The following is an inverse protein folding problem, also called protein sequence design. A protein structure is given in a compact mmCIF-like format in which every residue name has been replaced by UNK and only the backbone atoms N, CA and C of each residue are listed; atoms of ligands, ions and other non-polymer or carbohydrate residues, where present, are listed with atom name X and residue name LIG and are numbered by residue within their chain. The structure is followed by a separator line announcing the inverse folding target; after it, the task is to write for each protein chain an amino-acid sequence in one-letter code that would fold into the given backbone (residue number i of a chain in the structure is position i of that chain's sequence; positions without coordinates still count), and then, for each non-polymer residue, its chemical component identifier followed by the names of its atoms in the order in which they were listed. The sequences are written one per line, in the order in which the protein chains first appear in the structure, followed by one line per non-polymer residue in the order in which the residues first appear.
data_IF_299123101432
#
_entry.id   IF_299123101432
#
_cell.length_a   1.000
_cell.length_b   1.000
_cell.length_c   1.000
_cell.angle_alpha   90.00
_cell.angle_beta   90.00
_cell.angle_gamma   90.00
#
_symmetry.space_group_name_H-M   'P 1'
#
loop_
_entity.id
_entity.type
_entity.pdbx_description
1 polymer ?
#
# COMPACT_ATOMS: atom_id res chain seq x y z
N UNK A 1 -1.75 8.13 1.57
CA UNK A 1 -2.85 8.17 1.72
C UNK A 1 -3.16 7.07 3.21
N UNK A 2 -2.29 7.56 4.21
CA UNK A 2 -2.05 7.15 5.32
C UNK A 2 -2.83 8.06 6.24
N UNK A 3 -3.46 9.42 6.08
CA UNK A 3 -3.51 10.30 7.41
C UNK A 3 -4.93 10.97 7.04
N UNK A 4 -5.66 10.84 8.39
CA UNK A 4 -7.10 11.18 8.26
C UNK A 4 -7.51 12.61 7.78
N UNK A 5 -8.63 12.59 7.65
CA UNK A 5 -9.38 13.92 7.33
C UNK A 5 -9.57 15.14 8.44
N UNK A 6 -8.89 14.22 10.01
CA UNK A 6 -9.36 15.41 10.76
C UNK A 6 -8.56 15.20 12.08
N UNK A 7 -6.82 15.46 12.06
CA UNK A 7 -6.44 15.38 13.02
C UNK A 7 -6.77 16.46 14.47
N UNK A 8 -6.56 16.65 15.42
CA UNK A 8 -7.11 17.12 16.23
C UNK A 8 -5.55 18.13 16.90
N UNK A 9 -4.77 17.89 16.46
CA UNK A 9 -2.84 18.33 16.55
C UNK A 9 -2.87 18.96 15.15
N UNK A 10 -2.63 20.54 15.13
CA UNK A 10 -1.90 20.79 14.03
C UNK A 10 -0.65 20.74 14.31
N UNK A 11 -0.12 19.20 13.89
CA UNK A 11 1.03 18.94 13.15
C UNK A 11 1.42 19.94 11.87
N UNK A 12 3.07 20.63 12.19
CA UNK A 12 3.25 21.35 10.83
C UNK A 12 3.58 21.00 9.53
N UNK A 13 2.49 19.83 9.49
CA UNK A 13 2.48 19.02 7.80
C UNK A 13 2.73 20.16 6.59
N UNK A 14 2.63 21.09 6.74
CA UNK A 14 3.09 22.22 5.46
C UNK A 14 4.97 21.85 5.94
N UNK A 15 5.07 21.90 6.74
CA UNK A 15 7.01 22.34 6.96
C UNK A 15 7.56 21.54 7.13
N UNK A 16 6.86 19.86 7.49
CA UNK A 16 7.81 18.82 7.37
C UNK A 16 7.78 18.22 6.19
N UNK A 17 6.62 18.45 5.14
CA UNK A 17 6.22 18.37 3.91
C UNK A 17 7.59 19.10 2.76
N UNK A 18 7.50 20.44 3.29
CA UNK A 18 8.20 21.61 2.71
C UNK A 18 10.05 21.14 2.85
N UNK A 19 10.26 20.47 3.99
CA UNK A 19 11.41 19.97 4.43
C UNK A 19 11.94 18.97 3.85
N UNK A 20 11.18 18.06 3.34
CA UNK A 20 11.65 17.00 2.38
C UNK A 20 11.67 17.25 0.79
N UNK A 21 11.17 18.54 -0.01
CA UNK A 21 11.16 18.86 -1.06
C UNK A 21 13.26 19.99 -0.82
N UNK A 22 13.37 20.32 0.15
CA UNK A 22 14.47 20.87 0.54
C UNK A 22 16.01 20.13 -0.12
N UNK A 23 15.33 18.79 0.03
CA UNK A 23 16.46 17.71 -0.44
C UNK A 23 16.85 17.91 -1.65
N UNK A 24 15.90 18.37 -3.03
CA UNK A 24 16.39 18.49 -3.94
C UNK A 24 17.24 19.91 -4.33
N UNK A 25 16.50 20.91 -3.89
CA UNK A 25 18.00 22.12 -4.04
C UNK A 25 19.09 21.82 -3.63
N UNK A 26 18.98 20.86 -2.40
CA UNK A 26 20.37 20.76 -1.25
C UNK A 26 21.15 19.69 -1.91
N UNK A 27 20.67 18.48 -2.75
CA UNK A 27 21.11 17.64 -3.71
C UNK A 27 21.67 18.63 -4.93
N UNK A 28 21.07 19.26 -5.36
CA UNK A 28 21.27 20.28 -6.76
C UNK A 28 22.70 20.97 -6.49
N UNK A 29 22.65 21.90 -5.11
CA UNK A 29 23.42 22.99 -5.03
C UNK A 29 25.37 22.22 -4.15
N UNK A 30 24.88 20.53 -3.66
CA UNK A 30 26.03 19.72 -3.45
C UNK A 30 26.64 18.92 -5.08
N UNK A 31 26.50 19.43 -6.31
CA UNK A 31 26.71 19.20 -6.95
C UNK A 31 26.28 18.09 -7.99
N UNK A 32 25.23 17.39 -7.29
CA UNK A 32 24.91 16.11 -7.79
C UNK A 32 23.82 16.04 -8.31
N UNK A 33 23.60 15.42 -9.39
CA UNK A 33 22.39 15.31 -10.32
C UNK A 33 21.16 15.16 -9.64
N UNK A 34 20.33 15.72 -10.14
CA UNK A 34 18.66 15.59 -9.27
C UNK A 34 18.30 14.02 -9.59
N UNK A 35 18.21 13.58 -11.09
CA UNK A 35 17.99 12.39 -11.53
C UNK A 35 19.18 11.69 -11.85
N UNK A 36 18.60 10.46 -11.59
CA UNK A 36 20.23 9.34 -11.29
C UNK A 36 19.94 8.37 -13.40
N UNK A 37 18.95 8.95 -13.98
CA UNK A 37 18.96 7.85 -14.98
C UNK A 37 18.21 6.90 -15.26
N UNK A 38 17.62 6.78 -13.87
CA UNK A 38 16.96 5.38 -14.06
C UNK A 38 15.73 5.13 -14.59
N UNK A 39 14.98 4.02 -14.63
CA UNK A 39 13.80 4.21 -15.54
C UNK A 39 12.66 4.89 -14.50
N UNK A 40 12.75 4.69 -12.63
CA UNK A 40 12.12 5.34 -11.84
C UNK A 40 12.26 6.74 -12.03
N UNK A 41 13.54 7.24 -12.36
CA UNK A 41 13.31 8.63 -12.53
C UNK A 41 12.95 9.31 -14.04
N UNK A 42 12.63 8.71 -14.85
CA UNK A 42 11.80 9.00 -15.90
C UNK A 42 10.22 9.13 -15.45
N UNK A 43 9.77 8.16 -15.50
CA UNK A 43 9.03 8.07 -14.55
C UNK A 43 7.98 9.10 -13.51
N UNK A 44 9.06 9.50 -12.56
CA UNK A 44 8.99 10.53 -11.67
C UNK A 44 8.90 11.48 -12.13
N UNK A 45 9.83 12.14 -13.64
CA UNK A 45 9.66 13.33 -14.28
C UNK A 45 8.42 13.34 -15.04
N UNK A 46 7.86 12.35 -15.80
CA UNK A 46 6.29 12.27 -16.40
C UNK A 46 5.33 12.52 -15.40
N UNK A 47 5.61 11.93 -14.29
CA UNK A 47 4.73 12.07 -13.02
C UNK A 47 4.35 13.41 -12.80
N UNK A 48 5.42 14.15 -12.43
CA UNK A 48 5.62 15.64 -11.88
C UNK A 48 5.43 16.29 -13.20
N UNK A 49 5.79 16.12 -14.25
CA UNK A 49 5.24 17.04 -15.22
C UNK A 49 3.51 17.08 -15.54
N UNK A 50 3.35 15.63 -15.37
CA UNK A 50 1.50 15.73 -16.01
C UNK A 50 0.93 16.37 -14.61
N UNK A 51 1.22 16.35 -13.66
CA UNK A 51 0.76 16.52 -12.22
C UNK A 51 -0.02 18.09 -11.66
N UNK A 52 -0.02 19.19 -12.35
CA UNK A 52 -0.10 20.08 -12.76
C UNK A 52 -1.55 20.39 -13.64
N UNK A 53 -1.62 19.41 -14.60
CA UNK A 53 -2.74 19.38 -15.57
C UNK A 53 -4.18 19.14 -14.49
N UNK A 54 -4.00 18.00 -13.85
CA UNK A 54 -5.13 17.31 -13.09
C UNK A 54 -5.69 17.86 -12.07
N UNK A 55 -4.74 18.90 -11.40
CA UNK A 55 -4.25 20.03 -10.07
C UNK A 55 -5.30 21.21 -10.28
N UNK A 56 -4.77 21.50 -11.92
CA UNK A 56 -5.50 22.90 -12.06
C UNK A 56 -6.86 22.61 -12.75
N UNK A 57 -7.23 21.87 -12.98
CA UNK A 57 -8.74 21.07 -13.90
C UNK A 57 -9.48 20.68 -12.30
N UNK A 58 -9.31 20.37 -11.71
CA UNK A 58 -9.52 19.77 -10.16
C UNK A 58 -10.88 20.96 -9.26
N UNK A 59 -12.47 20.26 -9.52
CA UNK A 59 -13.32 20.94 -8.85
C UNK A 59 -13.19 21.31 -7.37
N UNK A 60 -12.36 20.69 -6.48
CA UNK A 60 -11.72 20.56 -5.18
C UNK A 60 -10.88 20.62 -4.72
N UNK A 61 -9.71 21.64 -5.29
CA UNK A 61 -8.59 21.77 -5.48
C UNK A 61 -7.73 21.58 -4.20
N UNK A 62 -8.47 22.40 -2.84
CA UNK A 62 -8.18 21.75 -1.53
C UNK A 62 -7.92 20.75 -0.75
N UNK A 63 -8.60 19.72 -1.34
CA UNK A 63 -8.68 18.28 -1.24
C UNK A 63 -7.69 17.43 -2.05
N UNK A 64 -7.21 18.37 -3.63
CA UNK A 64 -6.23 17.43 -4.12
C UNK A 64 -5.12 18.14 -3.83
N UNK A 65 -4.54 19.72 -3.41
CA UNK A 65 -3.46 19.61 -3.20
C UNK A 65 -2.87 19.03 -2.18
N UNK A 66 -3.57 18.25 -1.06
CA UNK A 66 -3.60 17.57 0.20
C UNK A 66 -3.42 16.28 -0.21
N UNK A 67 -4.13 15.37 -1.06
CA UNK A 67 -3.73 14.26 -1.84
C UNK A 67 -2.46 14.27 -2.04
N UNK A 68 -2.28 15.36 -2.93
CA UNK A 68 -1.16 15.51 -4.23
C UNK A 68 0.28 15.53 -3.00
N UNK A 69 0.00 16.42 -2.43
CA UNK A 69 1.33 17.11 -1.09
C UNK A 69 1.27 15.46 -0.67
N UNK A 70 1.06 15.02 0.06
CA UNK A 70 1.17 13.41 0.83
C UNK A 70 1.64 12.74 -0.39
N UNK A 71 0.85 12.66 -1.34
CA UNK A 71 1.72 11.16 -2.17
C UNK A 71 3.01 12.05 -2.64
N UNK A 72 3.58 13.42 -2.71
CA UNK A 72 4.82 13.93 -3.08
C UNK A 72 5.54 13.84 -1.73
N UNK A 73 5.31 14.40 -0.80
CA UNK A 73 6.29 14.03 0.26
C UNK A 73 6.93 12.46 0.44
N UNK A 74 5.67 11.64 0.17
CA UNK A 74 6.21 9.68 0.69
C UNK A 74 7.09 9.64 -1.00
N UNK A 75 6.74 9.81 -1.94
CA UNK A 75 7.93 10.36 -2.98
C UNK A 75 9.46 10.61 -2.40
N UNK A 76 9.39 11.87 -2.28
CA UNK A 76 10.50 12.73 -1.65
C UNK A 76 11.24 12.42 -0.58
N UNK A 77 10.70 11.54 0.44
CA UNK A 77 10.84 10.82 1.73
C UNK A 77 11.99 9.72 1.04
N UNK A 78 10.73 8.90 -0.10
CA UNK A 78 11.74 7.38 -0.74
C UNK A 78 12.59 7.75 -0.99
N UNK A 79 12.83 8.74 -2.32
CA UNK A 79 13.92 9.58 -2.83
C UNK A 79 14.84 9.33 -2.23
N UNK A 80 14.50 10.69 -1.18
CA UNK A 80 15.81 10.96 0.08
C UNK A 80 16.74 10.16 0.78
N UNK A 81 15.87 9.06 0.91
CA UNK A 81 16.48 7.84 1.71
C UNK A 81 16.98 6.84 0.74
N UNK A 82 17.04 6.58 -0.45
CA UNK A 82 17.57 5.79 -1.87
C UNK A 82 18.96 6.22 -1.83
N UNK A 83 18.90 8.14 -1.79
CA UNK A 83 19.82 8.94 -2.27
C UNK A 83 20.83 9.65 -0.77
N UNK A 84 20.20 8.77 0.34
CA UNK A 84 21.04 9.46 1.04
C UNK A 84 22.13 8.51 1.15
N UNK A 85 23.62 8.64 1.33
CA UNK A 85 24.99 8.36 1.19
C UNK A 85 25.49 7.09 2.40
N UNK A 86 24.96 7.33 3.30
CA UNK A 86 24.83 6.28 4.46
C UNK A 86 23.97 5.20 3.94
N UNK A 87 22.34 5.25 3.16
CA UNK A 87 21.51 3.97 2.24
C UNK A 87 22.39 3.54 1.53
N UNK A 88 23.27 4.21 0.75
CA UNK A 88 24.35 3.88 -0.80
C UNK A 88 25.16 3.01 -0.08
N UNK A 89 25.95 3.39 1.15
CA UNK A 89 27.03 2.83 1.58
C UNK A 89 26.29 1.39 1.77
N UNK A 90 25.55 1.40 2.74
CA UNK A 90 24.64 0.24 3.47
C UNK A 90 23.32 0.07 3.06
N UNK A 91 23.11 -0.64 2.54
CA UNK A 91 21.62 -0.87 2.11
C UNK A 91 20.55 -1.67 3.02
N UNK A 92 21.54 -1.71 4.11
CA UNK A 92 20.49 -2.51 5.45
C UNK A 92 19.92 -1.19 6.08
N UNK A 93 20.18 -0.03 6.03
CA UNK A 93 19.93 0.78 6.74
C UNK A 93 18.00 1.65 6.07
N UNK A 94 18.15 1.22 4.71
CA UNK A 94 16.72 1.73 4.46
C UNK A 94 15.43 0.15 4.94
N UNK A 95 16.73 -0.76 4.46
CA UNK A 95 15.58 -2.02 5.54
C UNK A 95 15.12 -2.01 7.06
N UNK A 96 16.34 -1.34 7.47
CA UNK A 96 15.83 -0.94 9.35
C UNK A 96 14.95 -0.35 9.31
N UNK A 97 15.48 1.11 8.23
CA UNK A 97 14.13 1.91 8.76
C UNK A 97 12.86 1.28 8.39
N UNK A 98 12.16 1.27 7.14
CA UNK A 98 10.74 0.20 6.96
C UNK A 98 10.82 -0.41 8.44
N UNK A 99 11.32 -1.74 8.40
CA UNK A 99 11.51 -2.42 9.56
C UNK A 99 11.03 -2.18 11.57
N UNK A 100 11.87 -0.55 11.39
CA UNK A 100 11.03 -0.45 12.75
C UNK A 100 9.72 0.53 12.64
N UNK A 101 9.24 1.35 11.18
CA UNK A 101 8.53 1.66 11.06
C UNK A 101 6.70 0.76 11.00
N UNK A 102 7.31 -0.37 10.26
CA UNK A 102 6.18 -1.30 10.51
C UNK A 102 6.51 -1.88 11.58
N UNK A 103 7.19 -2.37 12.52
CA UNK A 103 7.18 -2.53 13.62
C UNK A 103 6.39 -1.43 14.67
N UNK A 104 6.66 -0.12 14.97
CA UNK A 104 5.69 0.71 15.51
C UNK A 104 4.44 0.50 14.87
N UNK A 105 3.63 0.81 13.60
CA UNK A 105 2.79 0.84 13.11
C UNK A 105 1.68 -1.06 13.90
N UNK A 106 2.70 -1.71 13.60
CA UNK A 106 2.28 -3.35 14.52
C UNK A 106 1.80 -3.50 15.53
N UNK A 107 3.11 -2.41 16.52
CA UNK A 107 2.35 -2.42 18.10
C UNK A 107 1.43 -1.05 18.31
N UNK A 108 1.26 0.28 17.20
CA UNK A 108 0.04 0.70 17.75
C UNK A 108 -1.47 0.43 16.97
N UNK A 109 -1.23 -1.26 16.25
CA UNK A 109 -1.98 -1.28 15.24
C UNK A 109 -3.39 -1.38 16.35
N UNK A 110 -3.45 -2.24 17.24
CA UNK A 110 -4.50 -2.40 18.45
C UNK A 110 -5.07 -1.21 18.50
N UNK A 111 -4.67 -0.34 18.35
CA UNK A 111 -5.19 1.45 18.75
C UNK A 111 -5.57 1.97 17.85
N UNK A 112 -5.30 1.62 16.69
CA UNK A 112 -5.75 2.17 15.02
C UNK A 112 -6.17 1.58 14.55
N UNK A 113 -7.20 0.21 14.59
CA UNK A 113 -7.73 -0.13 13.65
C UNK A 113 -9.29 -0.34 14.03
N UNK A 114 -9.40 0.03 13.16
CA UNK A 114 -11.70 -0.40 13.13
C UNK A 114 -11.66 -1.77 13.42
N UNK A 115 -12.12 -2.18 14.34
CA UNK A 115 -12.46 -3.38 14.48
C UNK A 115 -12.57 -4.06 13.36
N UNK A 116 -11.84 -5.14 13.01
CA UNK A 116 -10.96 -6.37 11.90
C UNK A 116 -12.55 -7.56 11.99
N UNK A 117 -13.66 -7.00 10.66
CA UNK A 117 -15.23 -7.89 10.84
C UNK A 117 -14.22 -9.55 10.74
N UNK A 118 -15.24 -10.28 11.67
CA UNK A 118 -15.08 -11.48 11.67
C UNK A 118 -14.81 -11.97 9.84
N UNK A 119 -13.73 -11.99 9.50
CA UNK A 119 -13.84 -12.60 8.07
C UNK A 119 -13.43 -14.17 7.60
N UNK A 120 -11.76 -14.82 8.44
CA UNK A 120 -11.30 -15.76 8.85
C UNK A 120 -11.35 -16.75 10.17
N UNK A 121 -10.79 -15.65 11.02
CA UNK A 121 -10.47 -16.01 11.97
C UNK A 121 -11.66 -15.90 12.79
N UNK A 122 -11.63 -16.38 14.09
CA UNK A 122 -12.79 -15.56 15.29
C UNK A 122 -11.96 -14.70 15.66
N UNK A 123 -12.39 -13.49 15.99
CA UNK A 123 -11.85 -12.35 16.59
C UNK A 123 -11.32 -12.72 17.84
N UNK A 124 -9.86 -12.34 18.23
CA UNK A 124 -9.76 -12.50 19.99
C UNK A 124 -10.52 -11.86 20.70
N UNK A 125 -11.35 -12.17 21.93
CA UNK A 125 -12.08 -11.44 22.62
C UNK A 125 -11.46 -9.79 23.22
N UNK A 126 -10.14 -9.32 23.20
CA UNK A 126 -9.69 -8.16 23.66
C UNK A 126 -9.78 -7.01 22.23
N UNK A 127 -10.18 -8.00 20.75
CA UNK A 127 -10.56 -7.16 19.77
C UNK A 127 -12.17 -6.11 20.09
N UNK A 128 -12.69 -6.90 20.88
CA UNK A 128 -13.91 -6.14 20.93
C UNK A 128 -13.66 -4.49 22.04
N UNK A 129 -13.29 -5.12 22.94
CA UNK A 129 -12.62 -3.79 24.10
C UNK A 129 -12.05 -2.82 23.73
N UNK A 130 -10.65 -3.12 22.19
CA UNK A 130 -10.09 -2.42 21.83
C UNK A 130 -11.26 -1.51 20.93
N UNK A 131 -11.88 -1.90 20.21
CA UNK A 131 -12.70 -1.37 19.32
C UNK A 131 -14.06 0.00 19.89
N UNK A 132 -13.50 -0.01 20.85
CA UNK A 132 -14.63 0.85 22.10
C UNK A 132 -13.86 2.32 21.72
N UNK A 133 -12.58 1.60 22.19
CA UNK A 133 -11.86 2.68 22.49
C UNK A 133 -11.38 3.77 21.46
N UNK A 134 -10.70 2.85 19.99
CA UNK A 134 -10.60 3.59 18.89
C UNK A 134 -12.13 4.56 18.10
N UNK A 135 -12.81 4.64 18.44
CA UNK A 135 -14.09 4.71 18.33
C UNK A 135 -14.20 6.23 19.01
N UNK A 136 -14.00 6.26 20.17
CA UNK A 136 -13.52 7.51 20.68
C UNK A 136 -12.52 8.85 20.64
N UNK A 137 -11.29 7.98 19.65
CA UNK A 137 -10.43 8.75 19.20
C UNK A 137 -10.66 9.31 17.86
N UNK A 138 -11.92 9.12 17.34
CA UNK A 138 -12.52 9.26 16.57
C UNK A 138 -11.61 9.27 14.98
N UNK A 139 -10.44 8.45 15.00
CA UNK A 139 -10.12 7.88 14.02
C UNK A 139 -9.47 6.48 13.35
N UNK A 140 -9.91 5.64 12.73
CA UNK A 140 -10.02 4.35 12.23
C UNK A 140 -9.15 4.42 10.92
N UNK A 141 -7.92 3.09 11.60
CA UNK A 141 -7.27 2.86 9.75
C UNK A 141 -7.94 1.52 9.59
N UNK A 142 -7.93 1.61 8.17
CA UNK A 142 -8.96 0.33 7.10
C UNK A 142 -7.65 -0.72 7.65
N UNK A 143 -7.77 -2.16 8.07
CA UNK A 143 -7.22 -3.26 8.26
C UNK A 143 -6.15 -3.61 7.20
N UNK A 144 -7.00 -3.34 5.90
CA UNK A 144 -6.18 -3.60 4.59
C UNK A 144 -4.64 -3.06 4.32
N UNK A 145 -5.02 -1.39 4.58
CA UNK A 145 -4.04 -0.69 4.19
C UNK A 145 -2.80 -1.09 5.07
N UNK A 146 -2.99 -0.96 6.38
CA UNK A 146 -1.88 -1.64 7.64
C UNK A 146 -1.38 -2.37 7.70
N UNK A 147 -2.32 -3.90 6.73
CA UNK A 147 -1.84 -5.04 5.92
C UNK A 147 -0.33 -4.81 5.02
N UNK A 148 -1.16 -4.01 3.95
CA UNK A 148 -0.13 -3.57 2.76
C UNK A 148 1.10 -2.95 3.80
N UNK A 149 1.07 -1.84 4.85
CA UNK A 149 2.41 -1.73 5.16
C UNK A 149 3.34 -2.14 6.08
N UNK A 150 2.77 -3.55 6.56
CA UNK A 150 3.43 -4.54 7.89
C UNK A 150 3.95 -5.65 6.74
N UNK A 151 3.84 -5.76 5.50
CA UNK A 151 4.44 -6.68 4.52
C UNK A 151 5.83 -6.30 4.11
N UNK A 152 5.89 -4.88 3.67
CA UNK A 152 6.73 -4.53 2.78
C UNK A 152 8.25 -4.82 3.07
N UNK A 153 8.90 -4.57 4.69
CA UNK A 153 9.70 -5.10 5.14
C UNK A 153 9.94 -7.05 4.83
N UNK A 154 8.90 -7.35 4.99
CA UNK A 154 8.77 -8.74 5.62
C UNK A 154 9.63 -10.21 4.76
N UNK A 155 9.71 -10.16 3.55
CA UNK A 155 10.50 -10.48 2.46
C UNK A 155 11.91 -10.59 2.58
N UNK A 156 12.03 -9.28 2.77
CA UNK A 156 13.91 -8.74 3.35
C UNK A 156 13.83 -9.47 4.59
N UNK A 157 13.56 -9.45 5.48
CA UNK A 157 13.97 -10.15 6.96
C UNK A 157 13.87 -11.17 6.97
N UNK A 158 13.12 -11.80 6.37
CA UNK A 158 12.73 -13.04 6.14
C UNK A 158 14.28 -13.65 5.17
N UNK A 159 14.71 -12.80 4.08
CA UNK A 159 16.26 -13.36 3.86
C UNK A 159 17.52 -13.24 4.28
N UNK A 160 17.42 -12.46 5.32
CA UNK A 160 18.34 -12.26 5.88
C UNK A 160 18.44 -12.64 7.36
N UNK A 161 17.51 -13.20 7.55
CA UNK A 161 17.10 -14.08 8.95
C UNK A 161 17.84 -15.55 8.18
N UNK A 162 17.38 -15.91 7.00
CA UNK A 162 17.82 -17.09 6.67
C UNK A 162 19.16 -17.34 5.90
N UNK A 163 19.87 -16.74 6.31
CA UNK A 163 21.14 -16.66 5.41
C UNK A 163 22.05 -17.16 6.69
N UNK A 164 23.06 -17.99 5.47
CA UNK A 164 23.60 -19.38 6.24
C UNK A 164 24.81 -18.12 7.25
N UNK A 165 24.37 -18.25 8.18
CA UNK A 165 25.66 -17.84 9.61
C UNK A 165 26.46 -18.59 10.41
N UNK A 166 27.30 -18.62 10.44
CA UNK A 166 28.51 -19.58 11.54
C UNK A 166 28.78 -18.67 12.69
N UNK A 167 28.85 -19.26 14.11
CA UNK A 167 29.49 -19.09 15.13
C UNK A 167 28.53 -17.77 15.73
N UNK A 168 28.94 -16.76 16.10
CA UNK A 168 28.40 -15.67 16.53
C UNK A 168 27.65 -15.07 15.68
N UNK A 169 27.84 -14.92 14.75
CA UNK A 169 26.85 -14.54 13.57
C UNK A 169 25.37 -15.65 13.43
N UNK A 170 25.43 -16.30 14.12
CA UNK A 170 24.02 -16.92 13.53
C UNK A 170 23.12 -16.22 14.46
N UNK A 171 23.27 -15.86 16.11
CA UNK A 171 22.64 -14.65 16.35
C UNK A 171 21.69 -13.21 15.92
N UNK A 172 22.54 -13.19 14.98
CA UNK A 172 22.05 -11.73 13.77
C UNK A 172 21.21 -12.37 13.30
N UNK A 173 20.90 -13.75 12.80
CA UNK A 173 19.94 -14.54 11.88
C UNK A 173 18.72 -14.13 12.79
N UNK A 174 19.17 -14.65 14.02
CA UNK A 174 17.78 -14.84 15.22
C UNK A 174 17.36 -13.17 15.66
N UNK A 175 18.27 -12.09 15.46
CA UNK A 175 17.21 -11.10 15.91
C UNK A 175 16.92 -10.67 14.47
N UNK A 176 17.02 -11.29 13.23
CA UNK A 176 15.54 -10.77 11.95
C UNK A 176 14.86 -11.25 12.14
N UNK A 177 14.82 -12.77 12.95
CA UNK A 177 13.66 -13.58 12.36
C UNK A 177 12.62 -13.25 13.60
N UNK A 178 12.96 -12.79 15.03
CA UNK A 178 12.23 -11.93 16.10
C UNK A 178 10.78 -10.97 14.87
N UNK A 179 11.41 -9.70 14.34
CA UNK A 179 10.71 -8.65 13.65
C UNK A 179 10.20 -9.28 12.44
N UNK A 180 10.42 -10.33 12.01
CA UNK A 180 9.96 -10.91 10.90
C UNK A 180 8.57 -11.95 11.35
N UNK A 181 8.70 -12.69 12.26
CA UNK A 181 7.59 -12.92 12.97
C UNK A 181 6.67 -12.16 13.80
N UNK A 182 7.26 -10.85 14.34
CA UNK A 182 5.67 -10.22 14.73
C UNK A 182 5.28 -9.26 13.21
N UNK A 183 5.88 -9.05 12.35
CA UNK A 183 4.77 -8.75 11.24
C UNK A 183 4.08 -9.36 10.68
N UNK A 184 4.72 -11.16 10.23
CA UNK A 184 3.49 -12.03 10.14
C UNK A 184 2.65 -12.26 11.11
N UNK A 185 2.63 -12.21 12.25
CA UNK A 185 1.54 -12.67 13.12
C UNK A 185 0.77 -11.01 12.98
N UNK A 186 1.10 -10.06 13.39
CA UNK A 186 0.54 -8.53 12.89
C UNK A 186 -0.42 -8.63 11.74
N UNK A 187 -0.09 -8.90 10.72
CA UNK A 187 -0.37 -9.31 9.56
C UNK A 187 -1.84 -10.56 9.52
N UNK A 188 -1.38 -11.33 10.21
CA UNK A 188 -2.44 -12.47 10.31
C UNK A 188 -3.54 -11.92 10.90
N UNK A 189 -3.18 -11.12 12.27
CA UNK A 189 -4.40 -10.22 12.70
C UNK A 189 -5.34 -9.32 11.93
N UNK A 190 -4.62 -8.89 10.63
CA UNK A 190 -5.48 -7.78 9.65
C UNK A 190 -6.48 -8.70 9.16
N UNK A 191 -6.34 -9.65 8.88
CA UNK A 191 -7.67 -10.51 8.10
C UNK A 191 -7.77 -9.98 6.52
N UNK A 192 -6.18 -9.63 6.50
CA UNK A 192 -6.13 -8.99 4.45
C UNK A 192 -6.20 -10.22 3.79
N UNK A 193 -6.84 -10.86 3.02
CA UNK A 193 -6.67 -11.75 2.20
C UNK A 193 -5.24 -11.69 0.99
N UNK A 194 -5.51 -9.79 0.67
CA UNK A 194 -4.60 -9.93 -0.49
C UNK A 194 -3.44 -9.56 0.23
N UNK A 195 -2.90 -9.33 1.63
CA UNK A 195 -1.82 -9.18 2.47
C UNK A 195 -1.29 -10.48 2.08
N UNK A 196 -1.91 -11.91 2.21
CA UNK A 196 -1.91 -13.28 2.52
C UNK A 196 -1.03 -13.41 1.41
N UNK A 197 -1.79 -13.13 0.06
CA UNK A 197 -1.43 -13.25 -1.43
C UNK A 197 0.10 -12.99 -1.29
N UNK A 198 0.52 -11.74 -1.16
CA UNK A 198 1.56 -10.63 -0.88
C UNK A 198 2.46 -10.73 -0.12
N UNK A 199 1.99 -11.41 1.21
CA UNK A 199 3.37 -12.33 2.00
C UNK A 199 3.66 -13.19 1.30
N UNK A 200 2.69 -14.53 0.65
CA UNK A 200 2.93 -15.21 0.26
C UNK A 200 4.02 -15.55 -1.16
N UNK A 201 3.51 -14.78 -1.88
CA UNK A 201 4.34 -14.60 -3.19
C UNK A 201 5.93 -13.75 -2.85
N UNK A 202 5.99 -12.82 -2.07
CA UNK A 202 7.15 -12.05 -1.32
C UNK A 202 8.01 -13.60 -1.06
N UNK A 203 7.28 -14.28 0.23
CA UNK A 203 8.40 -15.34 0.55
C UNK A 203 8.82 -16.20 -0.25
N UNK A 204 8.09 -16.99 -1.12
CA UNK A 204 7.82 -17.48 -2.62
C UNK A 204 9.31 -17.32 -3.41
N UNK A 205 8.97 -15.74 -3.70
CA UNK A 205 10.56 -15.14 -4.07
C UNK A 205 11.76 -15.09 -3.47
N UNK A 206 11.52 -15.20 -2.10
CA UNK A 206 12.85 -15.09 -1.23
C UNK A 206 13.10 -16.95 -1.16
N UNK A 207 12.68 -17.70 -1.29
CA UNK A 207 12.93 -18.99 -1.53
C UNK A 207 13.49 -19.53 -2.67
N UNK A 208 13.20 -19.23 -3.99
CA UNK A 208 13.65 -19.03 -5.53
C UNK A 208 15.08 -18.85 -5.27
N UNK A 209 14.73 -17.49 -5.05
CA UNK A 209 15.95 -16.87 -4.81
C UNK A 209 17.71 -17.32 -3.72
N UNK A 210 17.23 -17.92 -2.99
CA UNK A 210 18.06 -18.45 -1.97
C UNK A 210 18.08 -19.83 -2.12
N UNK A 211 17.38 -20.64 -2.74
CA UNK A 211 17.88 -21.93 -2.86
C UNK A 211 17.42 -22.19 -4.58
N UNK A 212 18.15 -21.48 -5.64
CA UNK A 212 18.00 -21.96 -6.86
C UNK A 212 18.49 -23.55 -7.30
N UNK A 213 18.58 -24.20 -6.73
CA UNK A 213 18.76 -26.15 -7.09
C UNK A 213 17.56 -26.07 -6.67
N UNK A 214 16.20 -25.74 -6.23
CA UNK A 214 15.22 -25.97 -5.74
C UNK A 214 13.71 -24.86 -6.61
N UNK A 215 14.44 -24.35 -8.05
CA UNK A 215 13.46 -23.39 -8.23
C UNK A 215 12.49 -24.31 -8.99
N UNK A 216 12.51 -25.08 -9.70
CA UNK A 216 11.85 -26.01 -10.48
C UNK A 216 10.55 -26.77 -9.47
N UNK A 217 11.55 -27.31 -8.33
CA UNK A 217 10.43 -27.75 -7.51
C UNK A 217 9.31 -26.81 -7.28
N UNK A 218 10.02 -25.61 -6.50
CA UNK A 218 8.68 -24.65 -6.09
C UNK A 218 8.11 -24.10 -7.64
N UNK A 219 8.18 -23.88 -8.63
CA UNK A 219 7.86 -23.60 -10.02
C UNK A 219 6.64 -24.62 -9.99
N UNK A 220 7.11 -25.80 -9.84
CA UNK A 220 6.31 -27.15 -9.98
C UNK A 220 5.34 -27.08 -8.90
N UNK A 221 5.83 -26.94 -7.48
CA UNK A 221 4.17 -26.43 -6.55
C UNK A 221 3.33 -25.87 -7.05
N UNK A 222 3.94 -24.33 -7.20
CA UNK A 222 3.05 -22.93 -7.52
C UNK A 222 2.19 -23.79 -9.02
N UNK A 223 2.28 -24.71 -9.81
CA UNK A 223 1.53 -24.96 -10.99
C UNK A 223 0.36 -26.40 -10.21
N UNK A 224 0.76 -26.74 -9.55
CA UNK A 224 0.27 -27.59 -8.69
C UNK A 224 -0.70 -27.02 -8.13
N UNK A 225 -0.49 -26.33 -7.34
CA UNK A 225 -1.22 -25.28 -6.28
C UNK A 225 -2.83 -24.49 -7.44
N UNK A 226 -1.75 -24.16 -8.39
CA UNK A 226 -2.61 -23.07 -9.39
C UNK A 226 -3.62 -24.51 -9.88
N UNK A 227 -3.27 -25.58 -10.30
CA UNK A 227 -4.30 -26.26 -10.92
C UNK A 227 -5.26 -26.92 -10.21
N UNK A 228 -4.56 -26.97 -9.01
CA UNK A 228 -5.69 -27.58 -8.08
C UNK A 228 -7.04 -26.64 -7.62
N UNK A 229 -6.46 -25.58 -7.42
CA UNK A 229 -7.38 -24.18 -7.42
C UNK A 229 -8.81 -24.03 -8.61
N UNK A 230 -7.63 -24.25 -9.40
CA UNK A 230 -8.88 -24.42 -11.19
C UNK A 230 -9.49 -25.77 -10.95
N UNK A 231 -9.15 -27.28 -10.34
CA UNK A 231 -10.19 -28.07 -10.45
C UNK A 231 -11.10 -28.42 -9.20
N UNK A 232 -10.37 -27.51 -7.86
CA UNK A 232 -11.78 -27.43 -7.09
C UNK A 232 -12.35 -26.17 -7.38
N UNK A 233 -13.02 -25.46 -8.83
CA UNK A 233 -13.75 -24.97 -8.79
C UNK A 233 -13.86 -23.37 -8.59
N UNK A 234 -14.20 -22.48 -9.39
CA UNK A 234 -13.99 -20.62 -9.16
C UNK A 234 -15.09 -20.79 -8.09
N UNK A 235 -16.38 -21.43 -8.28
CA UNK A 235 -17.65 -21.48 -7.91
C UNK A 235 -17.72 -20.90 -6.04
N UNK A 236 -16.82 -22.07 -5.76
CA UNK A 236 -16.99 -22.36 -3.75
C UNK A 236 -15.86 -21.13 -3.34
N UNK A 237 -14.99 -20.52 -4.13
CA UNK A 237 -14.32 -19.69 -3.59
C UNK A 237 -15.30 -18.14 -3.42
N UNK A 238 -16.27 -17.68 -4.97
CA UNK A 238 -16.87 -16.83 -5.07
C UNK A 238 -18.06 -16.96 -4.08
N UNK A 239 -18.24 -18.17 -3.96
CA UNK A 239 -19.32 -18.30 -3.17
C UNK A 239 -19.41 -17.46 -1.49
N UNK A 240 -18.47 -18.17 -1.17
CA UNK A 240 -17.72 -17.84 0.21
C UNK A 240 -16.74 -15.90 0.87
N UNK A 241 -17.03 -15.56 -1.05
CA UNK A 241 -16.51 -14.09 -0.96
C UNK A 241 -17.60 -13.51 -1.32
N UNK A 242 -18.67 -13.87 -1.48
CA UNK A 242 -20.50 -13.43 -1.68
C UNK A 242 -20.46 -12.91 -0.44
N UNK A 243 -20.68 -12.42 0.57
CA UNK A 243 -21.42 -12.08 1.84
C UNK A 243 -21.87 -10.99 1.09
N UNK A 244 -22.94 -10.88 0.59
CA UNK A 244 -23.44 -9.58 -0.36
C UNK A 244 -23.76 -8.39 0.79
N UNK A 245 -22.98 -7.56 0.24
CA UNK A 245 -23.54 -6.26 1.12
C UNK A 245 -22.84 -5.12 1.94
N UNK A 246 -21.17 -5.89 2.06
CA UNK A 246 -19.85 -5.20 2.22
C UNK A 246 -19.02 -4.98 1.40
N UNK A 247 -18.56 -3.32 1.63
CA UNK A 247 -17.71 -2.80 0.73
C UNK A 247 -16.46 -3.27 0.78
N UNK A 248 -15.87 -5.05 1.45
CA UNK A 248 -15.27 -5.75 1.47
C UNK A 248 -15.21 -7.01 0.72
N UNK A 249 -16.39 -6.97 0.34
CA UNK A 249 -16.24 -8.46 -1.12
C UNK A 249 -16.25 -8.70 -1.83
N UNK A 250 -16.02 -8.96 -2.94
CA UNK A 250 -15.58 -9.60 -3.96
C UNK A 250 -16.81 -8.48 -5.17
N UNK A 251 -17.91 -9.48 -4.94
CA UNK A 251 -19.11 -8.41 -5.00
C UNK A 251 -18.84 -6.81 -5.34
N UNK A 252 -18.81 -6.26 -4.19
CA UNK A 252 -18.92 -5.33 -3.88
C UNK A 252 -17.59 -4.06 -4.38
N UNK A 253 -16.68 -4.88 -4.75
CA UNK A 253 -15.48 -4.31 -5.60
C UNK A 253 -15.32 -4.42 -6.84
N UNK A 254 -16.39 -5.69 -7.22
CA UNK A 254 -16.49 -5.44 -8.64
C UNK A 254 -17.43 -4.34 -9.23
N UNK A 255 -18.58 -4.07 -8.40
CA UNK A 255 -19.05 -2.66 -8.34
C UNK A 255 -18.47 -1.54 -8.65
N UNK A 256 -17.86 -1.13 -7.63
CA UNK A 256 -16.94 0.03 -7.52
C UNK A 256 -15.71 -0.03 -8.92
N UNK A 257 -15.21 -1.19 -9.32
CA UNK A 257 -14.51 -1.35 -10.20
C UNK A 257 -15.41 -0.58 -11.89
N UNK A 258 -16.88 -1.45 -12.24
CA UNK A 258 -17.61 -0.60 -13.15
C UNK A 258 -17.81 0.23 -13.20
N UNK A 259 -18.31 1.11 -11.40
CA UNK A 259 -18.39 2.77 -11.69
C UNK A 259 -16.97 3.63 -11.97
N UNK A 260 -15.75 3.33 -11.46
CA UNK A 260 -14.89 3.74 -11.72
C UNK A 260 -14.04 3.49 -13.04
N UNK A 261 -14.51 2.46 -13.61
CA UNK A 261 -14.47 2.60 -15.00
C UNK A 261 -15.19 3.25 -16.26
N UNK A 262 -16.54 3.38 -15.76
CA UNK A 262 -17.53 4.51 -16.05
C UNK A 262 -17.52 5.78 -16.08
N UNK A 263 -16.90 6.54 -14.67
CA UNK A 263 -15.99 7.37 -14.40
C UNK A 263 -15.01 8.02 -15.23
N UNK A 264 -13.99 6.86 -15.96
CA UNK A 264 -12.75 6.81 -16.38
C UNK A 264 -13.36 7.09 -17.96
N UNK A 265 -14.65 6.40 -18.47
CA UNK A 265 -15.39 6.31 -19.51
C UNK A 265 -15.55 8.17 -19.95
N UNK A 266 -16.54 8.53 -18.94
CA UNK A 266 -16.51 10.38 -19.13
C UNK A 266 -15.44 11.50 -18.96
N UNK A 267 -14.14 10.82 -18.26
CA UNK A 267 -13.03 11.51 -17.89
C UNK A 267 -11.70 11.05 -17.86
N UNK A 268 -11.76 10.70 -19.48
CA UNK A 268 -10.28 10.31 -20.05
C UNK A 268 -9.03 11.13 -19.85
N UNK A 269 -8.71 12.09 -19.73
CA UNK A 269 -7.58 12.76 -19.99
C UNK A 269 -7.28 13.27 -18.44
N UNK A 270 -8.05 13.04 -18.05
CA UNK A 270 -7.36 14.40 -15.93
C UNK A 270 -8.32 13.19 -15.05
N UNK A 271 -9.45 12.08 -15.52
CA UNK A 271 -9.90 11.26 -14.57
C UNK A 271 -10.81 12.60 -13.37
N UNK A 272 -11.22 11.91 -12.49
CA UNK A 272 -11.96 12.74 -11.56
C UNK A 272 -11.05 14.30 -10.80
N UNK A 273 -9.73 13.73 -10.97
CA UNK A 273 -8.69 14.48 -9.67
C UNK A 273 -8.80 13.99 -8.76
N UNK A 274 -6.96 14.22 -8.25
CA UNK A 274 -6.13 13.61 -7.02
C UNK A 274 -7.27 13.71 -5.93
N UNK A 275 -7.12 12.79 -5.61
CA UNK A 275 -8.02 12.30 -4.11
C UNK A 275 -9.07 12.89 -3.91
N UNK A 276 -10.30 12.81 -5.08
CA UNK A 276 -11.73 13.29 -5.57
C UNK A 276 -12.56 11.79 -5.23
N UNK A 277 -11.88 10.60 -5.28
CA UNK A 277 -12.82 9.56 -5.50
C UNK A 277 -13.72 9.45 -4.37
N UNK A 278 -13.04 9.68 -3.63
CA UNK A 278 -14.43 9.53 -2.07
C UNK A 278 -15.64 10.40 -2.36
N UNK A 279 -15.40 11.80 -2.74
CA UNK A 279 -15.93 12.66 -2.73
C UNK A 279 -17.42 12.84 -3.80
N UNK A 280 -16.76 12.52 -5.23
CA UNK A 280 -17.41 12.57 -6.51
C UNK A 280 -18.01 10.98 -6.63
N UNK A 281 -17.23 10.69 -6.14
CA UNK A 281 -17.72 8.39 -6.86
C UNK A 281 -19.34 8.75 -6.45
N UNK A 282 -19.49 8.70 -5.08
CA UNK A 282 -20.80 8.52 -4.68
C UNK A 282 -22.15 9.44 -5.36
N UNK A 283 -21.32 10.49 -5.27
CA UNK A 283 -21.89 12.12 -5.93
C UNK A 283 -22.39 11.45 -7.49
N UNK A 284 -21.41 11.20 -8.57
CA UNK A 284 -21.39 11.34 -10.10
C UNK A 284 -22.53 9.90 -10.22
N UNK A 285 -22.02 8.43 -9.67
CA UNK A 285 -21.69 7.46 -9.92
C UNK A 285 -22.37 6.62 -8.93
N UNK A 286 -23.69 7.01 -7.97
CA UNK A 286 -23.97 6.12 -6.99
C UNK A 286 -23.97 4.73 -7.15
N UNK A 287 -23.90 3.81 -5.92
CA UNK A 287 -23.50 2.56 -5.86
C UNK A 287 -24.96 1.98 -5.63
N UNK A 288 -25.34 0.65 -5.80
CA UNK A 288 -26.90 0.09 -5.85
C UNK A 288 -26.68 -0.30 -4.74
N UNK A 289 -25.44 -1.11 -4.47
CA UNK A 289 -25.33 -2.47 -3.26
C UNK A 289 -24.57 -1.88 -2.23
N UNK A 290 -24.81 -0.53 -2.01
CA UNK A 290 -24.30 0.20 -0.88
C UNK A 290 -25.58 1.20 -0.62
N UNK A 291 -25.66 2.04 0.75
CA UNK A 291 -26.09 2.69 1.42
C UNK A 291 -25.30 3.85 0.36
N UNK A 292 -25.79 5.27 0.14
CA UNK A 292 -25.19 6.62 -0.22
C UNK A 292 -23.97 7.36 0.81
N UNK A 293 -24.94 6.78 2.41
CA UNK A 293 -23.72 6.84 3.42
C UNK A 293 -23.00 6.44 3.41
N UNK A 294 -22.67 5.09 2.72
CA UNK A 294 -21.05 4.61 2.97
C UNK A 294 -20.38 4.80 2.49
N UNK A 295 -18.79 5.76 3.18
CA UNK A 295 -17.65 6.38 2.55
C UNK A 295 -17.03 5.61 1.75
N UNK A 296 -16.90 5.08 0.48
CA UNK A 296 -15.89 4.39 -0.14
C UNK A 296 -14.78 5.30 -0.60
N UNK A 297 -13.58 5.35 0.34
CA UNK A 297 -12.55 6.34 0.05
C UNK A 297 -11.93 6.49 -1.08
N UNK A 298 -11.90 5.12 -1.90
CA UNK A 298 -10.80 4.45 -2.75
C UNK A 298 -11.77 3.44 -3.68
N UNK A 299 -10.81 2.98 -4.94
CA UNK A 299 -11.26 2.19 -5.94
C UNK A 299 -11.18 0.85 -5.53
N UNK A 300 -10.51 0.41 -4.81
CA UNK A 300 -9.73 -1.03 -4.37
C UNK A 300 -8.66 -1.65 -5.29
N UNK A 301 -8.31 -0.87 -6.44
CA UNK A 301 -7.00 -0.55 -7.31
C UNK A 301 -6.60 -0.25 -7.55
N UNK A 302 -5.17 -0.19 -7.61
CA UNK A 302 -4.34 0.62 -7.81
C UNK A 302 -4.29 1.31 -9.39
N UNK A 303 -4.71 0.74 -10.12
CA UNK A 303 -4.43 1.52 -11.54
C UNK A 303 -5.68 1.94 -12.02
N UNK A 304 -6.79 1.40 -11.13
CA UNK A 304 -7.79 2.63 -11.19
C UNK A 304 -7.95 3.72 -10.66
N UNK A 305 -7.20 3.93 -9.42
CA UNK A 305 -7.31 4.89 -8.75
C UNK A 305 -6.48 6.02 -9.50
N UNK A 306 -5.37 5.28 -9.92
CA UNK A 306 -4.16 6.33 -10.16
C UNK A 306 -4.57 6.95 -11.65
N UNK A 307 -5.33 6.21 -12.38
CA UNK A 307 -6.36 6.34 -13.77
C UNK A 307 -7.24 7.50 -13.34
N UNK A 308 -8.29 7.16 -12.19
CA UNK A 308 -9.27 8.22 -12.24
C UNK A 308 -8.38 9.14 -11.12
N UNK A 309 -7.24 9.46 -10.89
CA UNK A 309 -6.71 10.64 -10.16
C UNK A 309 -5.72 11.36 -10.99
N UNK A 310 -5.46 11.03 -12.09
CA UNK A 310 -4.57 11.87 -13.35
C UNK A 310 -5.28 11.32 -14.57
N UNK A 311 -6.05 10.21 -14.75
CA UNK A 311 -6.29 10.59 -16.46
C UNK A 311 -5.68 8.96 -16.70
N UNK A 312 -6.57 8.45 -18.13
CA UNK A 312 -6.00 7.04 -18.45
C UNK A 312 -4.74 7.38 -19.75
N UNK A 313 -4.41 8.56 -19.63
CA UNK A 313 -3.48 8.89 -20.65
C UNK A 313 -2.42 8.79 -19.92
N UNK A 314 -1.99 9.46 -18.74
CA UNK A 314 -1.19 9.81 -17.71
C UNK A 314 -0.90 7.78 -16.97
N UNK A 315 -1.85 7.34 -16.91
CA UNK A 315 -1.80 6.11 -16.48
C UNK A 315 -1.24 5.04 -17.41
N UNK A 316 -1.42 4.85 -18.37
CA UNK A 316 -0.83 4.12 -19.94
C UNK A 316 0.65 4.59 -19.52
N UNK A 317 1.12 6.05 -19.74
CA UNK A 317 2.44 6.52 -19.95
C UNK A 317 3.19 5.78 -18.19
N UNK A 318 2.18 5.70 -17.51
CA UNK A 318 2.91 4.48 -16.14
C UNK A 318 3.26 3.59 -16.17
N UNK A 319 1.97 2.65 -16.69
CA UNK A 319 2.20 1.14 -17.28
C UNK A 319 3.13 0.55 -18.22
N UNK A 320 3.42 1.46 -19.39
CA UNK A 320 3.86 1.30 -20.57
C UNK A 320 5.80 1.18 -20.11
N UNK A 321 6.20 1.85 -18.64
CA UNK A 321 7.51 1.82 -18.17
C UNK A 321 7.85 0.56 -17.19
N UNK A 322 6.96 0.23 -16.85
CA UNK A 322 6.67 -1.12 -15.60
C UNK A 322 7.19 -2.46 -15.93
#
# INVERSE_FOLDING_TARGET
VLLPEHLPVPIPYPWLVVGLFFFWPLRWLSGRPLLTGTSMDVFLALFLLWLPIPLWLSVERAHSWQAVGLNLAGVAAAVALLHWPPSQKQPLIPTLLLAAVSLALALASPYLVRSAPQKLFAAPSWQTDVTAQSALLGETVNPNVLAGALILPVPLLAALSLQRRRGAFRLLSVLWALPTAILIAATILTQSRGAYAGLASGLWVVFLLQWPRWRYGWIGLLVAGLGLLIWWGPSQFLDQSAYVGTVDSFAGRMEIWSRAWTALQDFPLTGLGPGLFGVLMPRLYPYFSFSTAAQIPHAHNLYLQVALDLGCRASWATAALS
#
